data_IF_706885865857
#
_entry.id   IF_706885865857
#
_cell.length_a   1.000
_cell.length_b   1.000
_cell.length_c   1.000
_cell.angle_alpha   90.00
_cell.angle_beta   90.00
_cell.angle_gamma   90.00
#
_symmetry.space_group_name_H-M   'P 1'
#
loop_
_entity.id
_entity.type
_entity.pdbx_description
1 polymer ?
#
# COMPACT_ATOMS: atom_id res chain seq x y z
N UNK A 1 -16.61 4.94 1.29
CA UNK A 1 -16.01 4.27 2.00
C UNK A 1 -16.40 2.55 1.12
N UNK A 2 -15.08 1.39 1.24
CA UNK A 2 -15.55 0.30 0.70
C UNK A 2 -15.45 -1.04 1.61
N UNK A 3 -16.79 -1.56 1.28
CA UNK A 3 -16.98 -2.46 2.45
C UNK A 3 -17.47 -3.87 1.87
N UNK A 4 -17.38 -4.56 2.30
CA UNK A 4 -17.58 -5.95 1.82
C UNK A 4 -18.56 -6.87 2.57
N UNK A 5 -19.80 -7.56 2.53
CA UNK A 5 -20.56 -8.45 3.27
C UNK A 5 -19.56 -9.75 4.25
N UNK A 6 -19.27 -8.98 5.57
CA UNK A 6 -18.88 -10.01 6.52
C UNK A 6 -19.34 -11.31 6.37
N UNK A 7 -17.92 -12.41 6.02
CA UNK A 7 -18.31 -13.70 5.85
C UNK A 7 -18.24 -14.13 4.10
N UNK A 8 -18.27 -13.40 3.49
CA UNK A 8 -18.08 -13.40 2.01
C UNK A 8 -16.61 -13.39 1.15
N UNK A 9 -15.66 -14.53 1.32
CA UNK A 9 -14.24 -13.81 1.00
C UNK A 9 -14.24 -13.58 -0.56
N UNK A 10 -15.07 -13.45 -1.45
CA UNK A 10 -15.31 -13.19 -2.99
C UNK A 10 -16.51 -11.91 -2.94
N UNK A 11 -17.07 -11.66 -1.88
CA UNK A 11 -17.83 -10.45 -2.00
C UNK A 11 -17.44 -9.20 -2.43
N UNK A 12 -18.12 -9.04 -3.74
CA UNK A 12 -17.52 -7.60 -4.60
C UNK A 12 -17.53 -6.46 -3.63
N UNK A 13 -16.56 -5.49 -3.13
CA UNK A 13 -16.69 -4.82 -2.66
C UNK A 13 -17.30 -3.60 -2.63
N UNK A 14 -18.42 -3.14 -2.26
CA UNK A 14 -19.70 -2.12 -2.33
C UNK A 14 -18.88 -0.77 -1.85
N UNK A 15 -19.14 -0.10 -2.83
CA UNK A 15 -18.81 1.99 -2.36
C UNK A 15 -19.94 2.07 -1.76
N UNK A 16 -19.99 3.17 -0.21
CA UNK A 16 -20.66 3.27 0.65
C UNK A 16 -20.52 4.57 1.56
N UNK A 17 -21.30 5.55 1.38
CA UNK A 17 -21.22 6.41 2.06
C UNK A 17 -20.84 6.58 3.06
N UNK A 18 -19.80 7.45 3.67
CA UNK A 18 -19.21 7.66 5.03
C UNK A 18 -20.24 6.77 6.39
N UNK A 19 -21.90 7.55 6.21
CA UNK A 19 -22.50 7.28 7.46
C UNK A 19 -22.99 6.20 7.26
N UNK A 20 -23.22 5.66 6.12
CA UNK A 20 -23.67 4.46 5.78
C UNK A 20 -23.06 2.79 5.79
N UNK A 21 -21.42 3.29 5.83
CA UNK A 21 -20.72 2.65 5.69
C UNK A 21 -20.41 2.04 7.39
N UNK A 22 -20.65 3.40 8.10
CA UNK A 22 -20.11 3.25 9.60
C UNK A 22 -21.25 2.64 10.39
N UNK A 23 -22.35 2.54 10.02
CA UNK A 23 -23.26 1.76 9.98
C UNK A 23 -23.84 0.69 9.55
N UNK A 24 -23.44 0.03 8.82
CA UNK A 24 -22.66 -1.41 8.37
C UNK A 24 -21.96 -2.16 9.23
N UNK A 25 -20.98 -0.93 9.45
CA UNK A 25 -19.63 -1.74 10.61
C UNK A 25 -20.10 -2.09 11.63
N UNK A 26 -21.03 -1.21 12.40
CA UNK A 26 -21.61 -1.31 13.89
C UNK A 26 -22.59 -1.96 13.97
N UNK A 27 -23.26 -2.40 12.29
CA UNK A 27 -24.19 -3.04 12.60
C UNK A 27 -23.42 -5.71 12.55
N UNK A 28 -22.61 -5.03 11.89
CA UNK A 28 -21.55 -6.20 11.65
C UNK A 28 -21.47 -6.80 10.51
N UNK A 29 -22.92 -6.59 9.90
CA UNK A 29 -22.52 -6.69 8.71
C UNK A 29 -21.92 -6.86 7.54
N UNK A 30 -21.20 -5.47 7.55
CA UNK A 30 -19.90 -5.33 6.31
C UNK A 30 -18.77 -5.42 7.32
N UNK A 31 -17.40 -5.89 6.50
CA UNK A 31 -16.20 -5.46 6.82
C UNK A 31 -15.42 -4.63 6.04
N UNK A 32 -14.45 -3.66 6.09
CA UNK A 32 -13.96 -3.10 5.88
C UNK A 32 -13.10 -3.78 4.60
N UNK A 33 -13.43 -3.44 3.52
CA UNK A 33 -12.34 -3.94 2.35
C UNK A 33 -11.06 -3.70 1.94
N UNK A 34 -9.89 -4.35 2.73
CA UNK A 34 -8.72 -3.53 2.46
C UNK A 34 -8.36 -3.98 1.33
N UNK A 35 -7.69 -2.56 0.99
CA UNK A 35 -7.18 -2.51 -1.12
C UNK A 35 -6.32 -2.90 -0.77
N UNK A 36 -6.06 -3.99 -0.77
CA UNK A 36 -4.23 -4.99 -1.23
C UNK A 36 -5.30 -6.27 -1.90
N UNK A 37 -5.32 -5.82 -3.11
CA UNK A 37 -5.79 -6.82 -4.63
C UNK A 37 -6.53 -6.28 -5.87
N UNK A 38 -5.26 -5.17 -6.52
CA UNK A 38 -5.79 -4.10 -7.41
C UNK A 38 -6.74 -5.39 -8.51
N UNK A 39 -7.44 -4.70 -8.75
CA UNK A 39 -8.06 -5.53 -10.27
C UNK A 39 -8.94 -4.74 -11.02
N UNK A 40 -9.65 -3.37 -10.71
CA UNK A 40 -9.68 -2.16 -11.43
C UNK A 40 -9.59 -2.32 -13.05
N UNK A 41 -10.80 -2.90 -14.04
CA UNK A 41 -11.09 -2.34 -14.95
C UNK A 41 -10.88 -0.65 -15.05
N UNK A 42 -10.11 -0.31 -15.37
CA UNK A 42 -9.89 0.84 -16.26
C UNK A 42 -8.40 1.45 -17.07
N UNK A 43 -8.63 0.87 -18.71
CA UNK A 43 -7.24 1.57 -19.47
C UNK A 43 -7.11 3.34 -18.98
N UNK A 44 -5.69 3.42 -19.84
CA UNK A 44 -5.90 5.30 -20.08
C UNK A 44 -5.78 6.18 -18.76
N UNK A 45 -4.51 7.08 -18.74
CA UNK A 45 -3.29 7.06 -19.75
C UNK A 45 -2.41 8.15 -18.79
N UNK A 46 -1.05 7.85 -18.01
CA UNK A 46 -0.22 8.59 -17.65
C UNK A 46 0.53 7.42 -17.94
N UNK A 47 1.52 7.89 -18.57
CA UNK A 47 3.27 7.17 -18.81
C UNK A 47 3.55 6.74 -17.79
N UNK A 48 4.20 6.01 -17.02
CA UNK A 48 5.89 5.54 -17.33
C UNK A 48 6.31 4.34 -16.66
N UNK A 49 6.28 3.88 -17.82
CA UNK A 49 7.28 2.28 -17.89
C UNK A 49 8.25 2.41 -16.60
N UNK A 50 7.63 1.32 -16.00
CA UNK A 50 8.35 1.23 -14.38
C UNK A 50 8.21 -0.06 -14.20
N UNK A 51 8.05 -1.10 -14.78
CA UNK A 51 8.75 -2.42 -14.75
C UNK A 51 9.79 -2.46 -13.93
N UNK A 52 9.92 -1.75 -12.57
CA UNK A 52 11.25 -2.82 -11.66
C UNK A 52 9.99 -2.77 -10.60
N UNK A 53 10.00 -3.80 -9.79
CA UNK A 53 9.69 -4.39 -8.81
C UNK A 53 9.70 -3.46 -7.71
N UNK A 54 8.53 -2.91 -7.66
CA UNK A 54 8.32 -2.12 -6.79
C UNK A 54 8.79 -2.27 -5.59
N UNK A 55 10.15 -1.94 -5.16
CA UNK A 55 10.13 -2.44 -3.74
C UNK A 55 9.23 -1.31 -2.78
N UNK A 56 8.45 -1.44 -2.40
CA UNK A 56 7.93 -0.46 -0.90
C UNK A 56 8.61 -0.15 0.30
N UNK A 57 9.57 0.91 -0.51
CA UNK A 57 10.63 1.65 0.47
C UNK A 57 9.63 2.82 1.03
N UNK A 58 8.99 3.41 -0.06
CA UNK A 58 8.38 4.21 0.33
C UNK A 58 7.49 4.16 1.47
N UNK A 59 6.44 3.25 1.72
CA UNK A 59 5.98 2.72 2.68
C UNK A 59 6.52 2.47 3.58
N UNK A 60 7.72 2.05 4.20
CA UNK A 60 8.24 1.96 4.97
C UNK A 60 8.82 3.03 6.04
N UNK A 61 9.25 2.88 7.33
CA UNK A 61 9.79 3.89 7.94
C UNK A 61 11.07 3.99 8.36
N UNK A 62 11.94 4.91 8.21
CA UNK A 62 13.31 5.38 8.39
C UNK A 62 13.96 4.20 8.88
N UNK A 63 13.05 3.43 10.11
CA UNK A 63 13.93 2.86 10.92
C UNK A 63 13.88 1.33 10.25
N UNK A 64 12.88 0.95 9.29
CA UNK A 64 12.97 -0.27 8.40
C UNK A 64 14.05 0.05 7.13
N UNK A 65 14.20 0.91 6.57
CA UNK A 65 15.01 1.39 5.71
C UNK A 65 16.17 0.92 5.82
N UNK A 66 16.62 1.98 7.12
CA UNK A 66 18.10 1.35 7.99
C UNK A 66 17.99 -0.02 7.89
N UNK A 67 17.71 -0.72 8.82
CA UNK A 67 17.61 -2.09 8.80
C UNK A 67 17.50 -2.95 7.38
N UNK A 68 16.51 -2.64 6.44
CA UNK A 68 17.06 -3.02 5.13
C UNK A 68 18.20 -2.91 4.50
N UNK A 69 19.01 -1.69 4.61
CA UNK A 69 20.20 -1.28 3.84
C UNK A 69 21.21 -2.05 4.68
N UNK A 70 21.04 -2.17 5.84
CA UNK A 70 22.09 -3.16 6.96
C UNK A 70 22.03 -4.50 6.48
N UNK A 71 20.89 -4.91 5.59
CA UNK A 71 20.93 -6.69 5.42
C UNK A 71 21.52 -6.53 4.17
N UNK A 72 20.94 -5.82 3.24
CA UNK A 72 21.58 -5.65 2.16
C UNK A 72 23.68 -5.02 1.91
N UNK A 73 23.52 -4.72 3.02
CA UNK A 73 24.96 -3.98 3.17
C UNK A 73 25.38 -3.19 2.64
N UNK A 74 24.26 -2.22 2.42
CA UNK A 74 24.51 -1.11 2.19
C UNK A 74 25.11 -0.02 3.05
N UNK A 75 25.91 1.01 2.91
CA UNK A 75 26.47 2.24 3.62
C UNK A 75 25.63 3.41 3.77
N UNK A 76 24.34 3.30 4.39
CA UNK A 76 23.19 4.56 4.24
C UNK A 76 23.36 5.45 5.21
N UNK A 77 24.90 5.70 5.86
CA UNK A 77 25.50 6.70 6.79
C UNK A 77 25.20 8.05 6.53
N UNK A 78 25.83 8.04 5.06
CA UNK A 78 25.41 9.47 4.31
C UNK A 78 24.35 10.27 4.30
N UNK A 79 23.11 9.19 4.63
CA UNK A 79 21.71 9.62 4.52
C UNK A 79 21.17 9.94 5.56
N UNK A 80 20.63 11.52 5.51
CA UNK A 80 19.88 11.66 6.77
C UNK A 80 18.74 11.80 6.56
N UNK A 81 18.18 11.50 5.22
CA UNK A 81 16.63 11.48 4.88
C UNK A 81 16.28 10.64 5.06
N UNK A 82 14.75 10.31 5.05
CA UNK A 82 14.01 9.12 4.41
C UNK A 82 13.98 8.79 3.18
N UNK A 83 14.33 10.33 1.81
CA UNK A 83 14.26 9.91 1.09
C UNK A 83 15.86 9.28 0.20
N UNK A 84 16.86 10.06 1.03
CA UNK A 84 18.45 9.83 0.70
C UNK A 84 17.90 8.30 0.64
N UNK A 85 17.79 7.58 1.66
CA UNK A 85 17.94 5.97 2.52
C UNK A 85 16.89 5.19 1.59
N UNK A 86 15.85 5.73 0.74
CA UNK A 86 14.88 5.39 -0.44
C UNK A 86 15.90 5.15 -1.68
N UNK A 87 16.40 6.33 -1.53
CA UNK A 87 17.60 6.30 -2.86
C UNK A 87 18.52 5.74 -3.36
N UNK A 88 19.13 5.37 -2.18
CA UNK A 88 20.57 4.72 -1.68
C UNK A 88 19.68 3.04 -1.44
N UNK A 89 18.61 2.74 -1.51
CA UNK A 89 18.49 1.07 -1.78
C UNK A 89 17.41 1.02 -2.65
N UNK A 90 17.28 2.11 -3.54
CA UNK A 90 17.16 1.77 -5.04
C UNK A 90 17.90 1.58 -6.28
N UNK A 91 18.98 2.30 -5.82
CA UNK A 91 19.90 1.96 -6.60
C UNK A 91 21.12 1.04 -6.48
N UNK A 92 20.69 0.18 -5.00
CA UNK A 92 21.92 -0.68 -5.14
C UNK A 92 21.41 -2.14 -6.00
#
# INVERSE_FOLDING_TARGET
MRLREKGKKDGEPVSMGWDEAQAALRAGTHEVADAAGSGSEKPREGESDGDAPADDLDTKTKAELEALAKDRGLDVSAARTKADLIEALRKA
#
